data_IF_047975419952
#
_entry.id   IF_047975419952
#
_cell.length_a   1.000
_cell.length_b   1.000
_cell.length_c   1.000
_cell.angle_alpha   90.00
_cell.angle_beta   90.00
_cell.angle_gamma   90.00
#
_symmetry.space_group_name_H-M   'P 1'
#
loop_
_entity.id
_entity.type
_entity.pdbx_description
1 polymer ?
#
# COMPACT_ATOMS: atom_id res chain seq x y z
N UNK A 1 0.97 8.25 -34.46
CA UNK A 1 1.95 8.38 -34.14
C UNK A 1 2.04 9.44 -33.12
N UNK A 2 1.32 10.54 -32.74
CA UNK A 2 0.84 10.81 -31.54
C UNK A 2 0.27 10.63 -30.73
N UNK A 3 -1.45 9.44 -30.97
CA UNK A 3 -2.09 8.64 -29.77
C UNK A 3 -0.83 7.67 -29.38
N UNK A 4 -0.15 6.88 -30.21
CA UNK A 4 -0.20 5.45 -29.41
C UNK A 4 1.25 5.87 -28.85
N UNK A 5 1.80 6.94 -29.07
CA UNK A 5 2.83 6.90 -27.45
C UNK A 5 1.77 7.69 -26.08
N UNK A 6 1.17 8.28 -26.60
CA UNK A 6 0.42 8.70 -25.08
C UNK A 6 -0.68 7.51 -24.89
N UNK A 7 -0.92 6.66 -25.46
CA UNK A 7 -1.47 5.02 -25.15
C UNK A 7 -0.60 4.60 -24.11
N UNK A 8 0.84 3.84 -25.11
CA UNK A 8 1.38 3.61 -23.71
C UNK A 8 2.13 4.37 -23.02
N UNK A 9 2.35 5.41 -22.85
CA UNK A 9 2.29 5.99 -21.42
C UNK A 9 1.25 5.90 -20.61
N UNK A 10 0.39 6.02 -20.78
CA UNK A 10 -1.24 6.03 -19.89
C UNK A 10 -1.10 4.29 -19.77
N UNK A 11 -1.04 2.96 -20.04
CA UNK A 11 -0.82 2.34 -19.88
C UNK A 11 0.41 1.73 -18.60
N UNK A 12 1.84 2.13 -19.16
CA UNK A 12 2.88 2.29 -17.96
C UNK A 12 2.05 2.89 -16.89
N UNK A 13 1.69 4.16 -16.72
CA UNK A 13 1.12 4.63 -15.58
C UNK A 13 0.02 3.53 -14.19
N UNK A 14 -1.27 3.32 -15.29
CA UNK A 14 -1.89 2.15 -15.18
C UNK A 14 -1.18 0.81 -14.40
N UNK A 15 0.02 0.59 -14.68
CA UNK A 15 0.55 -1.09 -14.43
C UNK A 15 1.32 -0.29 -13.49
N UNK A 16 1.85 0.89 -13.35
CA UNK A 16 2.86 1.10 -11.73
C UNK A 16 1.47 1.45 -10.52
N UNK A 17 0.42 2.29 -11.10
CA UNK A 17 -0.44 2.05 -10.22
C UNK A 17 -0.94 0.40 -9.46
N UNK A 18 -1.61 -0.28 -10.21
CA UNK A 18 -1.82 -1.61 -10.16
C UNK A 18 -0.90 -2.09 -9.15
N UNK A 19 0.37 -2.66 -9.59
CA UNK A 19 1.54 -2.34 -8.37
C UNK A 19 1.69 -2.12 -7.32
N UNK A 20 1.18 -1.19 -7.13
CA UNK A 20 1.57 -0.11 -6.00
C UNK A 20 0.49 -0.25 -5.03
N UNK A 21 -0.73 -0.65 -5.86
CA UNK A 21 -1.86 -1.25 -4.66
C UNK A 21 -1.77 -2.80 -4.16
N UNK A 22 -1.18 -3.84 -4.90
CA UNK A 22 -0.61 -4.76 -4.61
C UNK A 22 0.68 -4.68 -3.44
N UNK A 23 1.58 -3.84 -3.71
CA UNK A 23 2.25 -3.78 -2.42
C UNK A 23 1.55 -3.22 -1.47
N UNK A 24 0.90 -2.26 -1.39
CA UNK A 24 0.20 -1.42 -0.16
C UNK A 24 -0.66 -2.59 0.39
N UNK A 25 -1.67 -3.26 0.04
CA UNK A 25 -2.43 -4.71 0.42
C UNK A 25 -1.56 -5.76 1.07
N UNK A 26 -0.03 -5.85 0.88
CA UNK A 26 0.74 -6.50 1.23
C UNK A 26 1.74 -6.27 2.70
N UNK A 27 2.00 -4.63 2.65
CA UNK A 27 1.78 -3.97 3.63
C UNK A 27 1.17 -4.14 4.72
N UNK A 28 -0.14 -3.64 4.80
CA UNK A 28 -1.34 -3.84 5.37
C UNK A 28 -1.04 -5.52 5.71
N UNK A 29 -1.36 -6.53 5.28
CA UNK A 29 -1.04 -7.78 5.94
C UNK A 29 0.12 -8.19 6.85
N UNK A 30 1.32 -7.14 6.30
CA UNK A 30 2.52 -6.85 7.12
C UNK A 30 2.48 -6.93 8.23
N UNK A 31 1.82 -5.67 8.52
CA UNK A 31 1.31 -5.08 9.92
C UNK A 31 0.81 -5.69 10.60
N UNK A 32 -0.57 -6.11 9.82
CA UNK A 32 -1.44 -7.37 10.48
C UNK A 32 -0.50 -8.73 11.10
N UNK A 33 0.18 -8.98 10.54
CA UNK A 33 0.80 -10.34 11.07
C UNK A 33 2.08 -9.57 12.22
N UNK A 34 3.10 -8.15 12.07
CA UNK A 34 3.45 -7.41 13.23
C UNK A 34 2.69 -7.63 14.70
N UNK A 35 1.84 -7.19 14.09
CA UNK A 35 0.66 -6.79 15.23
C UNK A 35 0.90 -8.30 15.94
N UNK A 36 -0.20 -9.09 15.26
CA UNK A 36 -0.32 -10.22 15.78
C UNK A 36 0.86 -11.22 16.56
N UNK A 37 1.93 -11.20 16.13
CA UNK A 37 2.95 -11.33 16.70
C UNK A 37 3.48 -10.66 17.53
N UNK A 38 3.33 -9.71 18.25
CA UNK A 38 3.27 -8.81 19.73
C UNK A 38 2.35 -9.19 20.33
N UNK A 39 1.13 -9.69 20.15
CA UNK A 39 0.42 -9.69 20.95
C UNK A 39 0.55 -10.76 21.32
N UNK A 40 1.30 -11.51 20.66
CA UNK A 40 1.46 -13.36 21.58
C UNK A 40 3.02 -13.37 22.49
N UNK A 41 3.89 -11.99 22.15
CA UNK A 41 4.48 -12.04 23.13
C UNK A 41 4.10 -11.50 24.28
N UNK A 42 2.94 -10.59 24.40
CA UNK A 42 2.56 -9.82 25.27
C UNK A 42 1.73 -11.02 26.26
N UNK A 43 0.92 -11.90 25.79
CA UNK A 43 0.70 -13.47 26.28
C UNK A 43 1.41 -14.02 26.73
N UNK A 44 2.85 -14.24 26.02
CA UNK A 44 3.83 -15.02 26.35
C UNK A 44 4.36 -14.30 28.03
N UNK A 45 4.63 -13.07 27.97
CA UNK A 45 5.03 -12.69 29.30
C UNK A 45 4.04 -12.76 30.53
N UNK A 46 2.75 -12.80 30.27
CA UNK A 46 1.67 -12.48 31.44
C UNK A 46 1.26 -14.00 31.40
N UNK A 47 1.58 -14.75 30.80
CA UNK A 47 0.73 -16.14 31.01
C UNK A 47 2.11 -17.47 31.12
N UNK A 48 2.79 -17.27 30.20
CA UNK A 48 3.49 -18.76 30.21
C UNK A 48 5.09 -18.44 30.34
N UNK A 49 5.74 -17.74 31.47
CA UNK A 49 6.79 -17.20 31.67
C UNK A 49 8.01 -17.49 30.88
N UNK A 50 7.72 -17.18 29.45
CA UNK A 50 8.48 -17.77 28.60
C UNK A 50 10.37 -16.94 28.63
N UNK A 51 11.24 -17.53 28.67
CA UNK A 51 12.66 -17.15 28.74
C UNK A 51 12.58 -15.77 27.78
N UNK A 52 13.29 -14.59 28.42
CA UNK A 52 13.53 -13.50 27.43
C UNK A 52 14.39 -13.32 26.13
N UNK A 53 15.07 -14.40 25.93
CA UNK A 53 15.85 -14.67 24.74
C UNK A 53 14.84 -15.35 23.40
N UNK A 54 13.90 -16.04 23.99
CA UNK A 54 12.28 -15.86 23.10
C UNK A 54 11.58 -15.00 22.72
N UNK A 55 11.68 -14.25 23.87
CA UNK A 55 10.54 -12.67 23.65
C UNK A 55 11.13 -12.17 22.95
N UNK A 56 12.64 -12.08 22.90
CA UNK A 56 13.70 -10.97 21.85
C UNK A 56 13.64 -11.29 20.65
N UNK A 57 13.60 -13.01 19.86
CA UNK A 57 13.29 -13.10 19.08
C UNK A 57 12.44 -13.29 17.95
N UNK A 58 11.40 -12.99 18.70
CA UNK A 58 9.84 -12.95 18.46
C UNK A 58 9.58 -11.29 18.17
N UNK A 59 10.22 -10.60 19.22
CA UNK A 59 10.08 -8.91 18.70
C UNK A 59 11.05 -8.63 17.29
N UNK A 60 12.04 -9.43 17.33
CA UNK A 60 12.72 -9.39 16.30
C UNK A 60 12.31 -9.56 14.87
N UNK A 61 11.64 -10.43 15.01
CA UNK A 61 10.68 -10.71 13.68
C UNK A 61 9.48 -9.66 13.51
N UNK A 62 8.64 -9.34 14.61
CA UNK A 62 8.03 -8.02 14.08
C UNK A 62 9.00 -6.94 13.67
N UNK A 63 9.67 -6.64 14.15
CA UNK A 63 10.33 -5.39 13.77
C UNK A 63 10.85 -5.84 12.27
N UNK A 64 11.75 -7.02 11.98
CA UNK A 64 11.93 -7.03 10.52
C UNK A 64 10.94 -7.14 9.40
N UNK A 65 9.03 -7.05 9.96
CA UNK A 65 7.88 -6.91 9.18
C UNK A 65 8.04 -5.57 9.15
N UNK A 66 7.86 -4.67 9.69
CA UNK A 66 8.00 -3.18 10.26
C UNK A 66 8.95 -2.77 8.79
N UNK A 67 9.80 -3.09 9.63
CA UNK A 67 11.23 -2.39 8.53
C UNK A 67 10.70 -2.52 6.93
N UNK A 68 10.26 -4.16 6.14
CA UNK A 68 10.11 -4.28 4.95
C UNK A 68 8.75 -3.41 4.57
N UNK A 69 7.54 -2.88 5.68
CA UNK A 69 6.72 -1.77 5.27
C UNK A 69 7.35 -0.76 4.74
N UNK A 70 8.38 -0.53 5.72
CA UNK A 70 8.30 1.42 5.28
C UNK A 70 10.01 1.34 3.69
N UNK A 71 10.18 0.21 3.85
CA UNK A 71 10.69 -0.32 1.92
C UNK A 71 9.84 -0.02 1.67
N UNK A 72 8.86 -1.13 1.11
CA UNK A 72 7.81 -1.14 0.31
C UNK A 72 6.89 0.13 -0.09
N UNK A 73 6.91 1.13 1.31
CA UNK A 73 6.32 2.19 1.12
C UNK A 73 7.24 3.18 0.42
N UNK A 74 8.68 3.13 0.49
CA UNK A 74 9.53 3.56 -0.49
C UNK A 74 9.40 3.36 -2.03
N UNK A 75 9.35 2.27 -2.29
CA UNK A 75 9.06 1.83 -3.56
C UNK A 75 7.82 2.09 -4.13
N UNK A 76 6.54 2.07 -3.68
CA UNK A 76 5.20 2.73 -3.73
C UNK A 76 5.21 4.74 -4.77
N UNK A 77 6.16 4.67 -3.48
CA UNK A 77 6.36 6.39 -3.70
C UNK A 77 7.38 6.81 -5.06
N UNK A 78 7.99 5.74 -5.73
CA UNK A 78 8.81 5.55 -6.61
C UNK A 78 8.15 5.67 -8.04
N UNK A 79 6.74 4.53 -7.92
CA UNK A 79 6.03 3.83 -8.46
C UNK A 79 4.79 5.17 -9.12
N UNK A 80 4.80 5.44 -7.81
CA UNK A 80 3.19 6.78 -8.17
C UNK A 80 3.53 8.06 -7.06
N UNK A 81 2.77 9.05 -7.11
CA UNK A 81 3.07 10.34 -6.77
C UNK A 81 2.51 10.89 -5.81
N UNK A 82 1.96 9.11 -4.95
CA UNK A 82 1.20 9.34 -3.46
C UNK A 82 2.51 9.82 -2.31
N UNK A 83 1.50 10.44 -1.53
CA UNK A 83 2.91 10.86 -0.51
C UNK A 83 2.34 10.06 1.20
N UNK A 84 2.85 8.84 1.15
CA UNK A 84 2.87 7.78 2.03
C UNK A 84 3.20 8.60 3.44
N UNK A 85 3.97 9.54 3.63
CA UNK A 85 4.98 10.17 4.64
C UNK A 85 3.98 10.21 5.92
N UNK A 86 3.01 10.15 6.37
CA UNK A 86 2.52 9.99 7.68
C UNK A 86 2.25 9.05 7.92
N UNK A 87 1.77 7.70 7.29
CA UNK A 87 1.85 5.90 7.29
C UNK A 87 3.45 5.76 8.11
N UNK A 88 4.39 6.31 7.09
CA UNK A 88 6.05 6.02 7.22
C UNK A 88 5.82 6.38 8.74
N UNK A 89 5.98 7.41 9.16
CA UNK A 89 5.59 8.35 10.13
C UNK A 89 5.26 7.33 11.68
N UNK A 90 3.55 6.87 11.40
CA UNK A 90 3.43 6.00 12.15
C UNK A 90 3.93 4.34 12.38
N UNK A 91 4.21 3.79 11.45
CA UNK A 91 5.49 2.27 10.83
C UNK A 91 6.33 2.71 11.77
N UNK A 92 7.09 3.79 11.40
CA UNK A 92 8.27 3.88 12.58
C UNK A 92 7.83 3.96 14.07
N UNK A 93 7.02 5.01 13.80
CA UNK A 93 6.45 5.18 15.65
C UNK A 93 6.20 3.48 16.36
N UNK A 94 5.80 2.63 15.35
CA UNK A 94 5.53 1.14 15.82
C UNK A 94 6.99 0.87 15.87
N UNK A 95 7.72 0.70 15.08
CA UNK A 95 8.99 0.07 15.54
C UNK A 95 9.83 0.66 16.56
N UNK A 96 9.87 2.17 17.22
CA UNK A 96 10.08 2.22 18.23
C UNK A 96 9.61 1.76 19.21
N UNK A 97 7.93 1.98 19.36
CA UNK A 97 7.74 0.81 20.52
C UNK A 97 7.72 -0.78 20.97
N UNK A 98 7.84 -1.07 19.55
CA UNK A 98 8.35 -2.76 19.74
C UNK A 98 10.46 -2.69 20.29
N UNK A 99 10.74 -1.78 19.74
CA UNK A 99 12.39 -1.68 20.26
C UNK A 99 12.17 -1.68 21.96
N UNK A 100 11.52 -0.61 22.26
CA UNK A 100 11.27 0.00 23.68
C UNK A 100 10.47 -1.61 24.56
N UNK A 101 9.68 -2.25 23.65
CA UNK A 101 9.19 -3.57 24.63
C UNK A 101 10.33 -4.65 24.65
N UNK A 102 11.19 -4.30 24.07
CA UNK A 102 12.51 -5.46 24.06
C UNK A 102 13.69 -5.15 24.69
N UNK A 103 13.82 -3.62 24.97
CA UNK A 103 14.66 -2.88 26.10
C UNK A 103 13.71 -3.40 27.26
N UNK A 104 12.81 -2.76 28.16
CA UNK A 104 12.39 -2.85 29.46
C UNK A 104 11.26 -3.31 29.71
N UNK A 105 10.97 -4.74 29.04
CA UNK A 105 9.91 -5.84 29.15
C UNK A 105 8.81 -4.87 29.50
N UNK A 106 8.31 -3.82 30.02
CA UNK A 106 7.28 -3.24 29.75
C UNK A 106 6.14 -3.39 28.57
N UNK A 107 5.69 -4.70 28.76
CA UNK A 107 4.57 -5.53 27.57
C UNK A 107 3.47 -4.66 27.52
N UNK A 108 2.37 -4.51 28.49
CA UNK A 108 1.20 -4.12 28.60
C UNK A 108 0.58 -2.74 27.84
N UNK A 109 1.22 -1.70 28.57
CA UNK A 109 0.90 -0.27 28.31
C UNK A 109 1.50 -0.32 26.53
N UNK A 110 2.27 -1.00 26.22
CA UNK A 110 2.49 -0.99 24.81
C UNK A 110 1.71 -1.87 23.63
N UNK A 111 1.24 -2.66 24.18
CA UNK A 111 0.27 -3.76 23.78
C UNK A 111 -0.79 -3.01 23.20
N UNK A 112 -1.42 -2.33 24.49
CA UNK A 112 -2.34 -1.26 23.85
C UNK A 112 -2.12 -0.20 22.79
N UNK A 113 -1.30 0.69 22.88
CA UNK A 113 -0.24 1.90 21.99
C UNK A 113 -0.31 0.80 20.80
N UNK A 114 0.72 -0.17 20.24
CA UNK A 114 0.65 -0.59 18.88
C UNK A 114 -0.79 -1.04 18.57
N UNK A 115 -1.41 -1.60 19.37
CA UNK A 115 -2.82 -2.08 18.52
C UNK A 115 -3.59 -1.01 17.98
N UNK A 116 -3.45 -0.33 18.65
CA UNK A 116 -4.11 1.37 17.99
C UNK A 116 -3.41 2.11 17.40
N UNK A 117 -2.16 1.74 16.76
CA UNK A 117 -1.16 2.29 15.66
C UNK A 117 -1.45 1.73 14.72
N UNK A 118 -1.30 0.10 14.49
CA UNK A 118 -1.52 -0.89 13.60
C UNK A 118 -3.09 -0.26 12.39
N UNK A 119 -3.70 -0.37 13.75
CA UNK A 119 -5.62 0.25 13.15
C UNK A 119 -5.23 1.47 12.14
N UNK A 120 -4.70 2.72 13.30
CA UNK A 120 -5.11 3.58 12.27
C UNK A 120 -3.60 3.55 10.85
N UNK A 121 -2.45 3.24 10.84
CA UNK A 121 -1.95 2.78 9.94
C UNK A 121 -2.84 2.02 8.70
N UNK A 122 -3.97 0.99 9.14
CA UNK A 122 -4.73 -0.08 8.12
C UNK A 122 -5.58 1.61 7.28
N UNK A 123 -6.15 1.98 8.42
CA UNK A 123 -7.33 2.97 8.16
C UNK A 123 -6.42 4.09 6.88
N UNK A 124 -5.12 4.59 7.63
CA UNK A 124 -4.79 5.62 6.47
C UNK A 124 -4.29 4.81 4.80
N UNK A 125 -3.80 3.33 5.13
CA UNK A 125 -3.66 2.46 3.81
C UNK A 125 -5.42 2.64 2.52
N UNK A 126 -6.35 2.06 3.72
CA UNK A 126 -7.39 2.36 3.00
C UNK A 126 -7.61 3.36 2.33
N UNK A 127 -7.43 4.64 3.01
CA UNK A 127 -7.63 5.86 2.24
C UNK A 127 -6.79 6.05 0.69
N UNK A 128 -5.78 5.89 0.84
CA UNK A 128 -4.96 5.94 -0.17
C UNK A 128 -5.14 4.90 -1.38
N UNK A 129 -5.66 3.27 -0.66
CA UNK A 129 -5.73 2.82 -1.96
C UNK A 129 -7.37 3.26 -2.57
N UNK A 130 -8.42 3.43 -1.98
CA UNK A 130 -9.57 4.30 -2.59
C UNK A 130 -8.67 5.40 -3.45
N UNK A 131 -8.09 6.27 -3.33
CA UNK A 131 -7.79 7.40 -3.85
C UNK A 131 -7.11 6.86 -5.71
N UNK A 132 -5.86 5.70 -4.99
CA UNK A 132 -5.31 5.20 -6.66
C UNK A 132 -6.55 4.48 -7.28
N UNK A 133 -7.40 3.96 -6.58
CA UNK A 133 -8.49 2.93 -7.37
C UNK A 133 -9.23 4.33 -8.21
N UNK A 134 -9.51 5.10 -7.67
CA UNK A 134 -10.38 6.53 -8.53
C UNK A 134 -9.45 6.68 -9.77
N UNK A 135 -8.35 6.95 -9.15
CA UNK A 135 -7.49 7.41 -10.70
C UNK A 135 -7.40 6.35 -11.53
N UNK A 136 -7.31 5.14 -11.28
CA UNK A 136 -7.29 3.78 -12.59
C UNK A 136 -8.34 3.94 -13.16
N UNK A 137 -9.80 4.20 -12.36
CA UNK A 137 -10.85 4.47 -13.38
C UNK A 137 -10.57 5.55 -14.01
N UNK A 138 -10.70 6.57 -13.41
CA UNK A 138 -10.28 7.58 -14.99
C UNK A 138 -9.30 7.98 -15.70
N UNK A 139 -8.23 7.25 -15.54
CA UNK A 139 -7.15 6.56 -16.28
C UNK A 139 -7.99 5.92 -17.51
N UNK A 140 -8.85 4.81 -17.21
CA UNK A 140 -8.95 3.97 -17.94
C UNK A 140 -10.68 4.48 -18.99
N UNK A 141 -10.94 5.14 -18.34
CA UNK A 141 -12.05 5.70 -18.90
C UNK A 141 -11.29 6.82 -19.95
N UNK A 142 -10.46 7.48 -19.72
CA UNK A 142 -9.85 8.28 -20.55
C UNK A 142 -9.44 7.42 -21.92
N UNK A 143 -8.75 6.43 -21.91
CA UNK A 143 -8.26 5.35 -22.82
C UNK A 143 -9.23 4.62 -23.48
N UNK A 144 -10.43 4.21 -23.03
CA UNK A 144 -11.74 3.74 -23.86
C UNK A 144 -12.34 4.79 -24.50
N UNK A 145 -12.39 6.28 -23.96
CA UNK A 145 -12.99 7.58 -25.06
C UNK A 145 -11.78 7.95 -26.26
N UNK A 146 -11.01 7.80 -25.81
CA UNK A 146 -9.55 8.15 -26.67
C UNK A 146 -9.76 7.19 -28.11
N UNK A 147 -9.64 5.64 -27.78
CA UNK A 147 -9.96 4.66 -29.10
C UNK A 147 -11.37 4.67 -29.57
N UNK A 148 -12.76 5.28 -28.82
CA UNK A 148 -13.63 5.48 -29.12
C UNK A 148 -14.09 6.74 -30.35
N UNK A 149 -12.93 7.63 -29.83
CA UNK A 149 -12.85 9.19 -30.74
C UNK A 149 -12.51 8.36 -32.37
N UNK A 150 -11.27 7.53 -31.99
CA UNK A 150 -10.49 6.91 -33.58
C UNK A 150 -11.57 6.04 -34.22
N UNK A 151 -11.72 5.23 -33.61
CA UNK A 151 -12.84 4.53 -34.12
C UNK A 151 -14.16 5.38 -35.07
N UNK A 152 -14.46 6.27 -34.79
CA UNK A 152 -15.45 7.38 -35.10
C UNK A 152 -14.70 8.34 -36.37
N UNK A 153 -13.75 7.97 -36.84
CA UNK A 153 -12.87 8.81 -37.70
C UNK A 153 -12.97 8.06 -39.24
N UNK A 154 -13.40 6.79 -39.10
CA UNK A 154 -13.48 5.67 -40.42
C UNK A 154 -14.69 5.82 -40.84
N UNK A 155 -15.79 6.46 -39.90
CA UNK A 155 -17.49 6.19 -41.18
C UNK A 155 -17.31 7.14 -42.06
N UNK A 156 -16.04 8.05 -42.90
CA UNK A 156 -16.78 8.17 -44.10
C UNK A 156 -18.54 7.43 -44.49
N UNK A 157 -19.65 7.96 -44.84
CA UNK A 157 -20.59 7.38 -44.74
C UNK A 157 -20.34 7.72 -46.24
N UNK A 158 -21.56 7.13 -47.16
CA UNK A 158 -21.22 6.55 -48.47
C UNK A 158 -21.09 8.24 -49.12
N UNK A 159 -20.39 8.55 -49.80
CA UNK A 159 -20.11 9.66 -51.18
C UNK A 159 -21.10 9.35 -51.85
N UNK A 160 -22.54 10.23 -51.57
CA UNK A 160 -23.34 10.21 -52.77
C UNK A 160 -22.48 10.64 -53.70
N UNK A 161 -22.61 10.24 -54.84
CA UNK A 161 -22.33 11.06 -56.27
C UNK A 161 -23.54 12.05 -56.64
N UNK A 162 -23.32 13.13 -56.35
CA UNK A 162 -24.19 13.87 -57.06
C UNK A 162 -23.95 14.24 -58.39
N UNK A 163 -24.65 13.61 -59.26
CA UNK A 163 -24.73 13.39 -60.59
C UNK A 163 -25.57 14.37 -60.71
N UNK A 164 -24.91 15.83 -61.55
CA UNK A 164 -25.80 16.74 -62.84
C UNK A 164 -24.76 17.84 -63.05
#
# INVERSE_FOLDING_TARGET
MKNDSQTLDLELFIQNQEKAISILDSCSMSIDSAKNTLLRIASSIDEYDLPETSIKAIAFSAMRLIDSVVQDMDVVKELTAVDLSKQQLVVKGISVLVSETIRFNHIRAIQGSCFYAAHQVAELFCNDLNELMDEIIDSKNMIISAHNSSNLGDQTGPKKRLVA
#
